data_IF_032858122961
#
_entry.id   IF_032858122961
#
_cell.length_a   1.000
_cell.length_b   1.000
_cell.length_c   1.000
_cell.angle_alpha   90.00
_cell.angle_beta   90.00
_cell.angle_gamma   90.00
#
_symmetry.space_group_name_H-M   'P 1'
#
loop_
_entity.id
_entity.type
_entity.pdbx_description
1 polymer ?
#
# COMPACT_ATOMS: atom_id res chain seq x y z
N UNK A 1 -13.99 13.71 2.84
CA UNK A 1 -12.69 14.35 1.64
C UNK A 1 -11.06 14.98 2.53
N UNK A 2 -10.76 13.65 3.50
CA UNK A 2 -9.89 14.09 3.87
C UNK A 2 -8.35 13.96 2.61
N UNK A 3 -7.22 14.55 2.58
CA UNK A 3 -6.45 15.05 1.67
C UNK A 3 -4.99 14.15 1.70
N UNK A 4 -5.53 12.87 1.20
CA UNK A 4 -4.12 12.03 1.78
C UNK A 4 -2.75 12.66 0.46
N UNK A 5 -1.54 13.27 1.51
CA UNK A 5 -0.35 13.31 1.23
C UNK A 5 0.34 12.25 0.40
N UNK A 6 0.52 12.46 -0.90
CA UNK A 6 1.72 11.33 -1.28
C UNK A 6 3.19 11.73 -0.49
N UNK A 7 3.58 10.64 -0.27
CA UNK A 7 4.81 10.54 0.72
C UNK A 7 5.79 11.55 0.12
N UNK A 8 6.28 12.89 0.53
CA UNK A 8 7.61 13.88 0.29
C UNK A 8 8.44 13.03 0.57
N UNK A 9 9.53 12.40 -0.12
CA UNK A 9 10.63 12.23 0.37
C UNK A 9 11.49 13.31 0.81
N UNK A 10 11.84 13.67 2.08
CA UNK A 10 12.73 14.40 2.67
C UNK A 10 14.07 14.99 1.72
N UNK A 11 13.75 16.12 0.70
CA UNK A 11 14.88 16.60 0.16
C UNK A 11 15.73 17.06 1.08
N UNK A 12 17.19 16.23 1.32
CA UNK A 12 18.64 16.71 2.10
C UNK A 12 18.72 17.75 1.15
N UNK A 13 18.64 18.83 2.03
CA UNK A 13 18.90 20.22 1.49
C UNK A 13 20.44 20.17 1.68
N UNK A 14 21.45 19.82 0.84
CA UNK A 14 22.57 19.72 1.21
C UNK A 14 23.17 21.16 1.01
N UNK A 15 23.89 21.66 2.48
CA UNK A 15 24.22 23.00 3.09
C UNK A 15 25.43 22.99 2.25
N UNK A 16 25.83 24.14 1.37
CA UNK A 16 27.13 24.02 0.90
C UNK A 16 28.37 24.43 1.70
N UNK A 17 28.99 23.77 2.15
CA UNK A 17 30.06 23.56 2.94
C UNK A 17 31.02 24.66 2.57
N UNK A 18 31.31 25.71 2.73
CA UNK A 18 32.49 26.99 2.52
C UNK A 18 33.80 25.93 3.64
N UNK A 19 34.97 25.53 2.35
CA UNK A 19 36.02 25.16 3.21
C UNK A 19 36.81 26.14 3.65
N UNK A 20 37.11 26.44 4.71
CA UNK A 20 38.61 27.51 5.34
C UNK A 20 39.39 27.00 5.86
N UNK A 21 40.75 26.24 5.18
CA UNK A 21 41.95 25.88 5.92
C UNK A 21 42.71 26.62 7.02
N UNK A 22 42.48 26.09 8.15
CA UNK A 22 43.29 26.83 9.39
C UNK A 22 44.17 25.35 10.06
N UNK A 23 45.25 25.28 10.32
CA UNK A 23 46.39 24.53 10.78
C UNK A 23 47.12 25.44 11.51
N UNK A 24 47.37 25.47 12.60
CA UNK A 24 48.60 24.23 13.48
C UNK A 24 48.31 23.53 14.63
N UNK A 25 49.48 22.56 14.45
CA UNK A 25 49.95 21.98 15.72
C UNK A 25 49.55 22.08 17.28
N UNK A 26 49.31 20.87 18.03
CA UNK A 26 50.77 20.87 18.68
C UNK A 26 50.27 19.42 19.57
N UNK A 27 51.02 17.92 19.92
CA UNK A 27 51.54 17.22 21.19
C UNK A 27 50.38 16.84 22.07
N UNK A 28 50.55 16.05 22.79
CA UNK A 28 51.19 14.83 22.54
C UNK A 28 50.59 13.57 23.68
N UNK A 29 51.50 12.06 23.25
CA UNK A 29 50.77 10.52 24.38
C UNK A 29 49.65 10.54 24.00
N UNK A 30 49.39 8.62 24.24
CA UNK A 30 50.56 8.18 24.47
C UNK A 30 49.54 6.63 24.60
N UNK A 31 50.96 5.07 24.48
CA UNK A 31 50.01 3.87 24.74
C UNK A 31 49.21 2.92 24.23
N UNK A 32 48.87 2.14 24.36
CA UNK A 32 49.93 0.34 24.40
C UNK A 32 49.27 0.03 22.87
N UNK A 33 50.24 -1.32 22.97
CA UNK A 33 49.85 -2.83 23.12
C UNK A 33 49.38 -3.22 20.94
N UNK A 34 50.44 -4.30 21.04
CA UNK A 34 50.06 -4.93 19.12
C UNK A 34 49.14 -6.48 19.97
N UNK A 35 49.60 -7.36 19.33
CA UNK A 35 49.81 -7.71 17.63
C UNK A 35 48.42 -8.16 17.33
N UNK A 36 48.35 -8.62 15.66
CA UNK A 36 49.33 -9.60 15.32
C UNK A 36 48.95 -9.73 13.34
N UNK A 37 48.40 -10.41 12.46
CA UNK A 37 48.54 -10.59 11.60
C UNK A 37 47.85 -11.76 10.70
N UNK A 38 47.33 -11.72 9.44
CA UNK A 38 46.95 -12.14 8.63
C UNK A 38 48.21 -13.64 8.03
N UNK A 39 47.97 -14.15 6.70
CA UNK A 39 46.75 -14.62 6.19
C UNK A 39 46.49 -15.92 5.12
N UNK A 40 46.05 -16.56 4.19
CA UNK A 40 46.36 -17.27 3.31
C UNK A 40 45.39 -18.07 2.67
N UNK A 41 45.31 -18.45 1.39
CA UNK A 41 44.26 -18.88 0.67
C UNK A 41 44.47 -20.87 0.60
N UNK A 42 43.64 -21.68 0.17
CA UNK A 42 44.18 -22.37 -1.29
C UNK A 42 42.76 -23.38 -1.38
N UNK A 43 42.45 -23.83 -2.22
CA UNK A 43 42.26 -24.55 -3.75
C UNK A 43 40.95 -25.75 -2.63
N UNK A 44 39.84 -26.37 -3.70
CA UNK A 44 39.33 -27.63 -3.34
C UNK A 44 40.58 -28.92 -4.04
N UNK A 45 39.83 -29.84 -4.35
CA UNK A 45 38.67 -30.43 -5.15
C UNK A 45 38.01 -31.64 -4.77
N UNK A 46 37.02 -32.05 -5.87
CA UNK A 46 36.29 -33.07 -6.15
C UNK A 46 36.59 -34.68 -5.11
N UNK A 47 35.15 -35.10 -5.08
CA UNK A 47 35.12 -36.45 -4.74
C UNK A 47 33.91 -37.14 -5.02
N UNK A 48 33.56 -38.32 -5.97
CA UNK A 48 32.00 -39.05 -6.58
C UNK A 48 32.79 -40.53 -7.18
N UNK A 49 31.86 -41.31 -7.20
CA UNK A 49 30.55 -41.68 -7.06
C UNK A 49 30.42 -43.11 -6.34
N UNK A 50 28.99 -43.43 -6.28
CA UNK A 50 28.53 -45.12 -6.35
C UNK A 50 29.03 -46.09 -5.14
N UNK A 51 27.59 -46.55 -4.55
CA UNK A 51 26.69 -47.23 -4.84
C UNK A 51 25.54 -47.87 -3.95
N UNK A 52 24.84 -47.89 -4.37
CA UNK A 52 23.28 -48.73 -4.60
C UNK A 52 22.96 -49.93 -3.07
N UNK A 53 21.62 -50.00 -2.41
CA UNK A 53 19.99 -49.65 -2.35
C UNK A 53 19.43 -50.41 -2.07
N UNK A 54 18.12 -50.20 -1.72
CA UNK A 54 16.62 -50.40 -1.35
C UNK A 54 15.51 -49.32 -1.74
N UNK A 55 14.86 -49.66 -2.12
CA UNK A 55 13.40 -50.31 -2.52
C UNK A 55 12.37 -49.93 -2.03
N UNK A 56 11.69 -49.01 -2.23
CA UNK A 56 9.85 -48.85 -2.35
C UNK A 56 9.66 -48.09 -3.60
N UNK A 57 8.51 -48.56 -3.96
CA UNK A 57 7.86 -47.90 -4.94
C UNK A 57 6.74 -47.04 -4.49
N UNK A 58 6.32 -45.73 -4.43
CA UNK A 58 4.56 -45.48 -4.67
C UNK A 58 5.15 -44.17 -5.01
N UNK A 59 4.06 -43.92 -6.18
CA UNK A 59 3.67 -42.91 -7.46
C UNK A 59 2.85 -41.55 -6.37
N UNK A 60 3.72 -40.57 -6.57
CA UNK A 60 2.94 -39.17 -5.44
C UNK A 60 3.38 -37.99 -6.70
N UNK A 61 2.18 -37.61 -6.77
CA UNK A 61 2.15 -36.35 -8.05
C UNK A 61 3.38 -35.23 -7.47
N UNK A 62 4.14 -34.48 -8.21
CA UNK A 62 5.07 -33.76 -7.97
C UNK A 62 4.07 -32.44 -7.97
N UNK A 63 4.23 -31.95 -6.82
CA UNK A 63 3.39 -30.79 -6.72
C UNK A 63 3.61 -29.41 -7.58
N UNK A 64 2.28 -29.05 -8.32
CA UNK A 64 2.63 -28.06 -9.28
C UNK A 64 2.90 -26.61 -8.06
N UNK A 65 4.19 -26.32 -8.27
CA UNK A 65 4.50 -25.09 -7.62
C UNK A 65 3.70 -23.92 -8.89
N UNK A 66 2.20 -23.40 -7.89
CA UNK A 66 2.18 -22.34 -8.79
C UNK A 66 2.42 -21.42 -9.16
N UNK A 67 3.11 -21.00 -10.65
CA UNK A 67 3.20 -19.84 -11.07
C UNK A 67 1.87 -19.11 -11.40
N UNK A 68 2.00 -17.82 -10.51
CA UNK A 68 0.88 -16.89 -10.82
C UNK A 68 0.67 -16.35 -12.31
N UNK A 69 0.05 -17.39 -13.03
CA UNK A 69 -0.05 -16.81 -14.45
C UNK A 69 -0.88 -15.44 -13.93
N UNK A 70 -1.16 -14.77 -15.22
CA UNK A 70 -2.03 -13.24 -14.82
C UNK A 70 -3.56 -13.37 -15.45
N UNK A 71 -4.37 -13.89 -14.46
CA UNK A 71 -5.28 -13.85 -14.76
C UNK A 71 -6.07 -12.86 -14.36
N UNK A 72 -6.34 -12.19 -15.97
CA UNK A 72 -7.14 -11.32 -16.59
C UNK A 72 -8.69 -11.05 -15.40
N UNK A 73 -8.75 -11.39 -14.37
CA UNK A 73 -10.14 -10.98 -13.29
C UNK A 73 -11.45 -9.99 -14.05
N UNK A 74 -12.30 -10.65 -14.63
CA UNK A 74 -13.43 -9.93 -15.85
C UNK A 74 -13.67 -8.86 -14.76
N UNK A 75 -14.16 -8.70 -13.32
CA UNK A 75 -14.18 -7.59 -12.35
C UNK A 75 -13.49 -6.63 -12.47
N UNK A 76 -11.94 -6.61 -12.62
CA UNK A 76 -10.65 -5.61 -12.75
C UNK A 76 -11.03 -5.38 -14.48
N UNK A 77 -11.32 -5.79 -15.18
CA UNK A 77 -11.39 -5.14 -16.75
C UNK A 77 -12.98 -4.74 -16.66
N UNK A 78 -13.44 -4.74 -16.15
CA UNK A 78 -15.43 -4.29 -15.77
C UNK A 78 -15.06 -3.01 -15.04
N UNK A 79 -13.62 -3.06 -14.01
CA UNK A 79 -13.61 -1.47 -13.38
C UNK A 79 -12.51 -0.64 -13.83
N UNK A 80 -11.82 -1.23 -15.04
CA UNK A 80 -11.26 -0.32 -15.88
C UNK A 80 -12.06 0.47 -16.89
N UNK A 81 -13.40 -0.19 -17.37
CA UNK A 81 -14.12 0.75 -18.49
C UNK A 81 -15.44 1.14 -17.34
N UNK A 82 -15.35 1.13 -15.57
CA UNK A 82 -16.21 1.61 -15.21
C UNK A 82 -16.10 3.30 -15.22
N UNK A 83 -17.28 4.38 -15.90
CA UNK A 83 -17.01 5.46 -16.29
C UNK A 83 -17.20 6.36 -14.67
N UNK A 84 -16.97 7.55 -13.95
CA UNK A 84 -17.73 7.69 -13.07
C UNK A 84 -18.96 8.29 -12.87
N UNK A 85 -19.92 8.71 -13.45
CA UNK A 85 -21.15 8.92 -13.63
C UNK A 85 -21.45 7.48 -13.28
N UNK A 86 -21.54 6.51 -13.29
CA UNK A 86 -21.78 4.64 -13.25
C UNK A 86 -21.66 4.60 -11.23
N UNK A 87 -19.90 4.78 -11.56
CA UNK A 87 -19.97 4.46 -9.92
C UNK A 87 -20.44 5.49 -9.10
N UNK A 88 -20.58 6.62 -9.35
CA UNK A 88 -21.48 7.74 -8.79
C UNK A 88 -23.32 7.32 -9.24
N UNK A 89 -24.04 6.41 -9.39
CA UNK A 89 -25.04 6.23 -9.81
C UNK A 89 -24.57 4.84 -8.84
N UNK A 90 -24.62 4.02 -8.67
CA UNK A 90 -24.33 2.79 -7.36
C UNK A 90 -24.29 3.81 -6.33
N UNK A 91 -23.52 4.73 -6.21
CA UNK A 91 -23.53 5.06 -5.00
C UNK A 91 -24.23 5.83 -4.53
N UNK A 92 -25.79 6.40 -5.31
CA UNK A 92 -26.84 6.85 -4.87
C UNK A 92 -27.78 6.05 -4.65
N UNK A 93 -27.73 4.61 -4.95
CA UNK A 93 -29.03 3.34 -4.65
C UNK A 93 -28.63 3.73 -3.09
N UNK A 94 -30.24 3.16 -2.97
CA UNK A 94 -30.31 3.00 -1.14
C UNK A 94 -29.54 1.64 -0.52
N UNK A 95 -29.63 0.49 -1.17
CA UNK A 95 -28.78 -0.42 -1.20
C UNK A 95 -27.36 0.09 -1.66
N UNK A 96 -26.25 -0.27 -0.70
CA UNK A 96 -24.86 0.42 -0.99
C UNK A 96 -24.19 -0.82 -1.54
N UNK A 97 -24.40 -2.21 -1.59
CA UNK A 97 -23.79 -3.87 -2.26
C UNK A 97 -23.11 -3.37 -3.75
N UNK A 98 -23.91 -2.63 -4.24
CA UNK A 98 -23.39 -2.94 -5.98
C UNK A 98 -21.97 -1.58 -6.37
N UNK A 99 -22.47 -0.66 -5.04
CA UNK A 99 -20.68 0.34 -5.31
C UNK A 99 -19.83 -0.70 -4.92
N UNK A 100 -19.96 -1.55 -3.83
CA UNK A 100 -18.53 -2.21 -3.11
C UNK A 100 -18.22 -3.51 -3.62
N UNK A 101 -19.56 -4.27 -5.03
CA UNK A 101 -19.19 -5.19 -5.63
C UNK A 101 -18.54 -4.97 -6.96
N UNK A 102 -18.53 -3.81 -7.38
CA UNK A 102 -18.19 -2.89 -8.44
C UNK A 102 -16.25 -2.21 -8.02
N UNK A 103 -16.03 -2.09 -7.00
CA UNK A 103 -14.54 -1.85 -6.37
C UNK A 103 -13.52 -3.29 -5.84
N UNK A 104 -14.70 -4.18 -5.26
CA UNK A 104 -14.16 -5.33 -4.93
C UNK A 104 -13.09 -6.27 -5.63
N UNK A 105 -13.05 -6.67 -6.61
CA UNK A 105 -11.86 -7.11 -7.95
C UNK A 105 -10.69 -6.34 -7.54
N UNK A 106 -10.77 -5.14 -7.63
CA UNK A 106 -8.98 -4.14 -7.46
C UNK A 106 -9.15 -4.02 -5.83
N UNK A 107 -9.81 -4.09 -5.04
CA UNK A 107 -10.06 -4.11 -3.74
C UNK A 107 -9.39 -5.20 -3.10
N UNK A 108 -9.90 -6.42 -3.59
CA UNK A 108 -8.63 -7.99 -3.39
C UNK A 108 -7.70 -7.92 -3.95
N UNK A 109 -7.23 -7.46 -5.49
CA UNK A 109 -5.97 -8.02 -5.22
C UNK A 109 -4.91 -6.13 -5.06
N UNK A 110 -5.72 -5.06 -4.15
CA UNK A 110 -4.70 -4.29 -3.86
C UNK A 110 -4.53 -4.96 -2.16
N UNK A 111 -5.06 -6.10 -1.73
CA UNK A 111 -4.91 -6.80 -0.48
C UNK A 111 -3.92 -8.16 -1.13
N UNK A 112 -4.51 -8.42 -2.21
CA UNK A 112 -3.10 -9.60 -2.44
C UNK A 112 -1.54 -8.87 -2.88
N UNK A 113 -1.34 -7.80 -3.07
CA UNK A 113 -0.72 -6.74 -3.96
C UNK A 113 -0.06 -6.03 -2.92
N UNK A 114 -0.39 -5.75 -1.82
CA UNK A 114 0.29 -4.32 -0.86
C UNK A 114 -0.27 -4.67 0.70
N UNK A 115 -1.04 -6.02 0.69
CA UNK A 115 -1.52 -6.44 1.91
C UNK A 115 -3.04 -5.30 2.57
N UNK A 116 -2.97 -4.72 2.07
CA UNK A 116 -4.26 -3.56 2.72
C UNK A 116 -5.21 -4.47 2.58
N UNK A 117 -6.22 -4.60 3.64
CA UNK A 117 -7.31 -5.20 3.78
C UNK A 117 -8.18 -4.57 3.17
N UNK A 118 -9.24 -5.57 2.25
CA UNK A 118 -10.13 -5.39 1.22
C UNK A 118 -11.17 -4.23 1.76
N UNK A 119 -11.38 -4.78 2.93
CA UNK A 119 -12.96 -4.17 3.73
C UNK A 119 -12.53 -2.56 3.95
N UNK A 120 -11.24 -2.27 4.49
CA UNK A 120 -10.36 -0.69 5.05
C UNK A 120 -10.54 -0.26 3.58
N UNK A 121 -9.99 -0.29 2.31
CA UNK A 121 -10.54 0.24 0.69
C UNK A 121 -11.19 0.46 0.33
N UNK A 122 -12.38 -0.62 0.45
CA UNK A 122 -13.77 -0.65 0.05
C UNK A 122 -14.45 0.88 1.20
N UNK A 123 -14.25 1.18 2.40
CA UNK A 123 -14.78 1.65 3.07
C UNK A 123 -13.89 2.93 3.03
N UNK A 124 -12.74 3.80 2.76
CA UNK A 124 -12.39 4.47 2.26
C UNK A 124 -12.39 5.32 1.31
N UNK A 125 -12.81 3.97 0.21
CA UNK A 125 -13.23 4.42 -1.55
C UNK A 125 -14.42 5.26 -1.36
N UNK A 126 -15.44 4.70 -0.17
CA UNK A 126 -17.22 5.03 -0.03
C UNK A 126 -16.90 6.39 0.85
N UNK A 127 -15.97 6.54 1.86
CA UNK A 127 -16.41 7.97 2.57
C UNK A 127 -15.62 8.83 2.28
N UNK A 128 -14.09 8.77 0.89
CA UNK A 128 -13.29 9.84 0.82
C UNK A 128 -14.27 10.36 -0.65
N UNK A 129 -14.63 10.00 -1.37
CA UNK A 129 -15.41 9.96 -2.26
C UNK A 129 -16.63 10.49 -2.37
N UNK A 130 -17.45 10.15 -1.08
CA UNK A 130 -18.77 10.58 -0.50
C UNK A 130 -19.74 9.59 -2.00
N UNK A 131 -19.72 8.58 -1.78
CA UNK A 131 -20.19 7.29 -2.88
C UNK A 131 -19.98 7.57 -3.83
N UNK A 132 -18.57 7.68 -4.47
CA UNK A 132 -18.36 8.43 -5.74
C UNK A 132 -18.75 9.53 -6.40
N UNK A 133 -19.38 10.55 -5.72
CA UNK A 133 -20.28 11.70 -5.94
C UNK A 133 -18.74 13.07 -6.19
N UNK A 134 -17.76 12.78 -5.76
CA UNK A 134 -16.93 13.83 -5.75
C UNK A 134 -15.39 12.98 -5.74
N UNK A 135 -15.39 12.01 -6.69
CA UNK A 135 -14.20 11.59 -7.23
C UNK A 135 -13.55 12.49 -8.09
N UNK A 136 -12.07 13.20 -7.63
CA UNK A 136 -11.17 14.23 -8.13
C UNK A 136 -10.71 13.95 -9.39
N UNK A 137 -11.22 14.76 -10.19
CA UNK A 137 -10.39 15.03 -11.51
C UNK A 137 -11.00 13.60 -12.44
N UNK A 138 -12.38 13.14 -11.82
CA UNK A 138 -12.77 11.40 -12.51
C UNK A 138 -12.80 10.59 -11.72
N UNK A 139 -11.27 9.96 -11.76
CA UNK A 139 -11.78 8.58 -11.13
C UNK A 139 -10.40 8.53 -10.01
N UNK A 140 -9.95 9.73 -9.26
CA UNK A 140 -9.41 9.69 -7.98
C UNK A 140 -10.87 10.04 -6.39
N UNK A 141 -11.11 8.39 -6.01
CA UNK A 141 -11.63 8.17 -5.62
C UNK A 141 -11.39 8.43 -3.71
N UNK A 142 -10.21 8.55 -3.90
CA UNK A 142 -9.46 8.80 -2.22
C UNK A 142 -8.97 9.65 -1.57
N UNK A 143 -8.63 10.72 -2.83
CA UNK A 143 -7.99 12.03 -2.61
C UNK A 143 -6.87 12.38 -2.35
N UNK A 144 -6.13 11.57 -3.54
CA UNK A 144 -4.58 11.40 -3.64
C UNK A 144 -4.18 12.80 -4.08
N UNK A 145 -3.26 13.65 -3.12
CA UNK A 145 -2.56 14.45 -3.64
C UNK A 145 -1.19 14.42 -4.40
N UNK A 146 -0.64 15.17 -5.28
CA UNK A 146 0.22 14.71 -6.16
C UNK A 146 0.12 14.57 -7.85
N UNK A 147 0.77 13.70 -8.01
CA UNK A 147 0.56 13.26 -9.50
C UNK A 147 0.49 12.12 -9.44
N UNK A 148 -0.55 11.34 -10.21
CA UNK A 148 -0.85 10.13 -10.98
C UNK A 148 -0.69 10.27 -12.11
N UNK A 149 -0.50 7.93 -12.64
CA UNK A 149 -0.50 7.88 -14.12
C UNK A 149 -0.99 8.99 -15.26
N UNK A 150 -2.29 9.96 -14.88
CA UNK A 150 -2.75 10.19 -15.93
C UNK A 150 -2.63 11.74 -15.47
N UNK A 151 -1.33 12.06 -14.82
CA UNK A 151 -0.82 13.32 -14.88
C UNK A 151 -1.49 14.02 -13.14
N UNK A 152 -1.71 15.07 -12.95
CA UNK A 152 -2.63 15.78 -11.65
C UNK A 152 -3.76 17.22 -12.33
N UNK A 153 -4.46 17.40 -11.51
CA UNK A 153 -5.42 18.61 -11.47
C UNK A 153 -5.12 18.95 -10.15
N UNK A 154 -5.31 20.45 -10.51
CA UNK A 154 -4.92 21.59 -9.20
C UNK A 154 -6.63 21.81 -9.10
N UNK A 155 -6.85 21.60 -7.50
CA UNK A 155 -8.31 21.69 -7.37
C UNK A 155 -8.59 22.84 -5.99
N UNK A 156 -9.24 23.29 -5.66
CA UNK A 156 -9.69 24.40 -4.62
C UNK A 156 -10.11 23.32 -3.78
N UNK A 157 -9.29 22.93 -1.98
CA UNK A 157 -9.72 22.34 -1.41
C UNK A 157 -9.87 22.82 0.20
N UNK A 158 -10.63 23.00 0.92
CA UNK A 158 -10.63 22.75 2.37
C UNK A 158 -10.32 22.28 3.45
N UNK A 159 -9.01 22.51 3.81
CA UNK A 159 -8.40 22.29 4.94
C UNK A 159 -8.89 22.61 5.97
N UNK A 160 -8.68 21.86 7.33
CA UNK A 160 -9.72 22.01 8.87
C UNK A 160 -9.19 23.46 9.19
N UNK A 161 -8.18 24.05 9.09
CA UNK A 161 -8.15 25.63 8.85
C UNK A 161 -8.97 26.50 8.91
N UNK A 162 -10.04 26.03 7.72
CA UNK A 162 -11.29 26.73 7.41
C UNK A 162 -10.96 27.31 5.91
N UNK A 163 -9.74 27.78 5.89
CA UNK A 163 -8.95 28.47 4.52
C UNK A 163 -9.44 27.07 2.92
N UNK A 164 -9.59 27.77 2.19
CA UNK A 164 -9.78 26.96 0.49
C UNK A 164 -8.00 27.67 0.32
N UNK A 165 -6.98 26.57 0.43
CA UNK A 165 -5.71 26.44 -0.27
C UNK A 165 -6.39 25.64 -2.00
N UNK A 166 -5.46 25.75 -3.00
CA UNK A 166 -5.06 24.93 -4.06
C UNK A 166 -3.75 24.21 -3.88
N UNK A 167 -4.71 22.57 -4.13
CA UNK A 167 -3.60 21.47 -4.14
C UNK A 167 -3.88 20.32 -5.65
N UNK A 168 -2.26 20.56 -6.18
CA UNK A 168 -2.60 19.56 -6.87
C UNK A 168 -2.86 17.85 -6.63
N UNK A 169 -3.84 17.35 -7.22
CA UNK A 169 -4.47 15.99 -7.09
C UNK A 169 -3.85 15.05 -8.08
N UNK A 170 -3.76 13.86 -7.68
CA UNK A 170 -3.69 12.88 -8.77
C UNK A 170 -4.60 12.40 -9.83
N UNK A 171 -3.98 12.26 -11.26
CA UNK A 171 -5.42 11.49 -11.43
C UNK A 171 -5.13 10.64 -12.25
N UNK A 172 -5.82 9.53 -12.40
CA UNK A 172 -5.93 8.06 -13.05
C UNK A 172 -6.83 8.13 -14.32
N UNK A 173 -6.47 7.33 -15.15
CA UNK A 173 -7.05 7.12 -16.80
C UNK A 173 -8.44 5.96 -16.57
N UNK A 174 -9.02 5.09 -15.08
CA UNK A 174 -9.85 4.76 -14.47
C UNK A 174 -9.84 4.17 -13.30
N UNK A 175 -10.40 3.59 -12.11
CA UNK A 175 -11.02 3.82 -11.06
C UNK A 175 -9.82 2.45 -10.54
N UNK A 176 -9.09 1.16 -10.93
CA UNK A 176 -8.21 0.02 -10.95
C UNK A 176 -7.02 0.77 -10.17
N UNK A 177 -6.39 1.79 -11.79
CA UNK A 177 -5.45 2.26 -10.94
C UNK A 177 -5.50 3.18 -9.71
N UNK A 178 -6.74 3.93 -9.70
CA UNK A 178 -7.04 4.57 -8.23
C UNK A 178 -6.99 3.69 -6.91
N UNK A 179 -7.33 2.47 -7.37
CA UNK A 179 -6.79 1.25 -6.34
C UNK A 179 -5.44 0.81 -5.95
N UNK A 180 -5.26 0.57 -7.13
CA UNK A 180 -3.60 0.51 -6.65
C UNK A 180 -3.06 1.02 -6.12
N UNK A 181 -2.92 2.67 -6.78
CA UNK A 181 -2.27 3.91 -6.35
C UNK A 181 -2.52 3.93 -4.78
N UNK A 182 -3.78 3.87 -4.38
CA UNK A 182 -3.89 3.66 -2.88
C UNK A 182 -3.54 2.86 -2.09
N UNK A 183 -3.52 1.41 -2.58
CA UNK A 183 -2.75 0.03 -2.07
C UNK A 183 -1.15 0.63 -1.27
N UNK A 184 -0.51 1.54 -2.35
CA UNK A 184 1.15 1.49 -2.64
C UNK A 184 1.03 2.62 -1.66
N UNK A 185 0.27 3.73 -1.62
CA UNK A 185 0.44 4.73 -0.57
C UNK A 185 0.60 4.10 0.99
N UNK A 186 0.57 3.25 1.46
CA UNK A 186 0.70 2.59 2.52
C UNK A 186 2.22 2.12 3.18
N UNK A 187 3.28 2.02 1.46
CA UNK A 187 4.48 1.81 1.61
C UNK A 187 5.21 2.48 1.50
N UNK A 188 5.24 3.74 2.18
CA UNK A 188 5.72 5.02 2.09
C UNK A 188 6.72 5.43 4.01
N UNK A 189 6.91 4.47 4.92
CA UNK A 189 7.65 4.62 5.59
C UNK A 189 6.33 5.09 6.87
N UNK A 190 5.36 5.60 6.76
CA UNK A 190 4.63 5.80 7.55
C UNK A 190 3.31 5.34 8.26
N UNK A 191 3.03 4.08 7.37
CA UNK A 191 2.15 3.32 7.74
C UNK A 191 2.73 1.70 8.23
N UNK A 192 4.11 1.47 7.71
CA UNK A 192 4.74 0.36 7.86
C UNK A 192 4.74 -0.73 9.17
N UNK A 193 4.70 0.14 10.29
CA UNK A 193 4.45 -0.25 11.92
C UNK A 193 2.87 -0.84 12.23
N UNK A 194 2.13 -0.13 11.52
CA UNK A 194 0.63 -0.56 11.38
C UNK A 194 0.10 -2.02 10.64
N UNK A 195 1.42 -1.85 9.81
CA UNK A 195 1.00 -2.96 8.49
C UNK A 195 1.24 -4.31 8.83
N UNK A 196 2.55 -4.30 9.37
CA UNK A 196 3.73 -5.21 9.85
C UNK A 196 2.97 -5.84 11.04
N UNK A 197 1.94 -5.26 12.32
CA UNK A 197 1.25 -5.71 13.75
C UNK A 197 -0.08 -5.93 12.73
N UNK A 198 -0.61 -5.45 11.54
CA UNK A 198 -1.71 -6.34 10.48
C UNK A 198 -1.63 -7.75 10.69
N UNK A 199 -0.91 -7.75 9.24
CA UNK A 199 -0.06 -8.94 8.82
C UNK A 199 0.33 -10.23 10.28
N UNK A 200 0.90 -9.67 10.67
CA UNK A 200 1.10 -10.69 12.44
C UNK A 200 -0.21 -10.70 12.92
N UNK A 201 -1.26 -10.37 13.05
CA UNK A 201 -2.40 -11.04 13.76
C UNK A 201 -3.94 -11.08 13.07
N UNK A 202 -3.96 -10.21 11.80
CA UNK A 202 -5.32 -10.39 10.97
C UNK A 202 -6.02 -8.71 11.70
N UNK A 203 -5.70 -8.49 12.94
CA UNK A 203 -6.59 -7.52 13.61
C UNK A 203 -6.90 -6.25 12.71
N UNK A 204 -7.84 -6.34 12.06
CA UNK A 204 -8.36 -4.98 11.56
C UNK A 204 -8.85 -3.80 12.36
N UNK A 205 -9.39 -4.17 12.94
CA UNK A 205 -9.80 -3.26 14.27
C UNK A 205 -8.89 -2.36 15.03
N UNK A 206 -7.38 -3.26 14.90
CA UNK A 206 -6.38 -2.45 15.39
C UNK A 206 -5.59 -1.98 13.93
N UNK A 207 -5.46 -2.92 13.07
CA UNK A 207 -4.85 -1.69 12.13
C UNK A 207 -5.71 0.25 11.41
N UNK A 208 -7.16 -0.50 11.55
CA UNK A 208 -7.58 0.91 11.63
C UNK A 208 -7.50 1.95 12.47
N UNK A 209 -7.71 1.69 13.68
CA UNK A 209 -6.57 2.61 14.40
C UNK A 209 -5.62 3.31 14.66
N UNK A 210 -4.68 2.47 14.01
CA UNK A 210 -3.09 2.63 14.46
C UNK A 210 -2.79 3.32 12.59
N UNK A 211 -3.54 3.09 11.76
CA UNK A 211 -3.30 4.21 10.47
C UNK A 211 -4.22 5.31 10.36
N UNK A 212 -4.87 5.63 11.30
CA UNK A 212 -5.86 6.70 11.58
C UNK A 212 -5.53 8.34 11.73
N UNK A 213 -4.54 7.78 12.74
CA UNK A 213 -4.13 9.50 12.88
C UNK A 213 -2.82 9.83 11.75
N UNK A 214 -2.37 9.29 10.84
CA UNK A 214 -1.87 9.35 10.05
C UNK A 214 -2.39 10.24 8.60
N UNK A 215 -3.48 8.64 8.55
CA UNK A 215 -4.39 9.30 7.33
C UNK A 215 -4.91 10.27 7.26
N UNK A 216 -5.35 10.92 8.55
CA UNK A 216 -7.01 12.02 9.07
C UNK A 216 -6.46 12.76 9.86
N UNK A 217 -6.66 14.01 10.08
CA UNK A 217 -7.11 14.71 11.02
C UNK A 217 -8.44 14.59 11.81
N UNK A 218 -9.16 13.94 11.60
CA UNK A 218 -10.82 13.40 12.01
C UNK A 218 -10.71 12.85 13.38
N UNK A 219 -10.82 13.03 14.36
CA UNK A 219 -11.09 12.42 15.51
C UNK A 219 -11.97 11.15 15.64
N UNK A 220 -12.65 11.01 14.83
CA UNK A 220 -13.75 9.98 14.75
C UNK A 220 -13.52 8.50 13.82
N UNK A 221 -12.20 8.93 12.89
CA UNK A 221 -11.89 8.66 11.68
C UNK A 221 -12.04 6.91 11.45
N UNK A 222 -11.33 6.50 12.66
CA UNK A 222 -11.56 4.77 12.73
C UNK A 222 -13.22 4.69 12.93
N UNK A 223 -13.40 5.42 13.97
CA UNK A 223 -15.29 4.54 13.87
C UNK A 223 -15.76 5.05 13.11
N UNK A 224 -15.25 6.03 12.16
CA UNK A 224 -16.32 5.98 11.06
C UNK A 224 -15.89 4.90 9.70
N UNK A 225 -14.76 4.37 9.62
CA UNK A 225 -14.39 3.00 8.96
C UNK A 225 -14.86 2.01 9.32
N UNK A 226 -14.84 2.03 10.72
CA UNK A 226 -15.02 0.38 11.79
C UNK A 226 -16.78 -0.02 11.38
N UNK A 227 -17.12 1.89 11.91
CA UNK A 227 -18.85 1.32 11.64
C UNK A 227 -19.31 1.55 10.26
N UNK A 228 -18.67 1.73 8.96
CA UNK A 228 -18.55 1.71 7.64
C UNK A 228 -18.66 0.05 7.10
N UNK A 229 -17.67 -0.27 7.83
CA UNK A 229 -17.44 -1.76 7.53
C UNK A 229 -18.15 -2.63 8.09
N UNK A 230 -18.71 -2.59 9.49
CA UNK A 230 -20.01 -3.20 10.13
C UNK A 230 -21.31 -3.06 9.51
N UNK A 231 -21.52 -1.58 9.07
CA UNK A 231 -22.62 -1.47 8.82
C UNK A 231 -23.30 -2.04 7.18
N UNK A 232 -22.39 -2.13 6.42
CA UNK A 232 -21.97 -2.87 4.98
C UNK A 232 -21.78 -4.40 4.90
N UNK A 233 -21.74 -4.82 6.53
CA UNK A 233 -21.31 -6.52 6.14
C UNK A 233 -20.04 -6.65 5.42
N UNK A 234 -18.57 -5.95 4.98
CA UNK A 234 -17.88 -5.98 4.37
C UNK A 234 -16.72 -6.78 4.43
N UNK A 235 -16.75 -7.74 5.89
CA UNK A 235 -16.03 -8.56 5.95
C UNK A 235 -16.75 -10.02 5.39
N UNK A 236 -18.13 -10.23 5.66
CA UNK A 236 -19.05 -11.16 5.00
C UNK A 236 -18.55 -11.00 3.08
N UNK A 237 -18.94 -9.86 2.55
CA UNK A 237 -18.20 -9.39 1.17
C UNK A 237 -17.26 -9.74 0.80
N UNK A 238 -16.21 -9.31 1.45
CA UNK A 238 -15.02 -9.91 1.39
C UNK A 238 -14.14 -11.62 1.37
N UNK A 239 -14.95 -12.47 2.41
CA UNK A 239 -14.71 -13.67 2.80
C UNK A 239 -15.61 -14.41 1.46
N UNK A 240 -17.16 -13.59 0.97
CA UNK A 240 -17.87 -14.34 -0.45
C UNK A 240 -16.83 -14.72 -1.36
N UNK A 241 -15.58 -13.14 -1.59
CA UNK A 241 -15.06 -13.57 -2.57
C UNK A 241 -13.92 -13.65 -2.46
N UNK A 242 -13.05 -13.80 -1.52
CA UNK A 242 -11.87 -14.46 -1.07
C UNK A 242 -11.63 -15.84 -1.87
N UNK A 243 -10.59 -15.92 -2.57
CA UNK A 243 -9.88 -17.37 -3.41
C UNK A 243 -9.93 -18.08 -1.77
N UNK A 244 -10.75 -19.39 -1.96
CA UNK A 244 -10.26 -20.60 -0.64
C UNK A 244 -8.87 -21.03 0.05
N UNK A 245 -8.43 -20.51 0.98
CA UNK A 245 -6.86 -21.23 0.94
C UNK A 245 -6.45 -22.22 1.60
#
# INVERSE_FOLDING_TARGET
>A
MILIQQGETPVQVSRPTVSTSIVPSSKSGGSSALPKAAPSAAETPAASPQDQALLAAQTGKASPSLALEPEVHPGIEALKELKPKELAALGKQKDKTPFFKALLPAALESQRKYGIPAQLTLAQAALESGWGKHAIGGYNIFGIKGSGPAGSVVQSTREYTKTHIKAAFAKFHNFYEAVSEHGQLFHNGSYDKALAQYQKNGNLAGFVKNIAPVYATAPNYDRTLLGMIKHHDLDALVQEHSPVS
#
